data_IF_630830238033
#
_entry.id   IF_630830238033
#
_cell.length_a   1.000
_cell.length_b   1.000
_cell.length_c   1.000
_cell.angle_alpha   90.00
_cell.angle_beta   90.00
_cell.angle_gamma   90.00
#
_symmetry.space_group_name_H-M   'P 1'
#
loop_
_entity.id
_entity.type
_entity.pdbx_description
1 polymer ?
#
# COMPACT_ATOMS: atom_id res chain seq x y z
N UNK A 1 4.77 27.79 -11.00
CA UNK A 1 4.74 28.35 -9.94
C UNK A 1 5.64 28.64 -9.37
N UNK A 2 6.53 28.91 -9.13
CA UNK A 2 8.13 29.13 -8.27
C UNK A 2 8.05 30.63 -8.42
N UNK A 3 7.94 30.89 -10.18
CA UNK A 3 7.96 32.46 -10.52
C UNK A 3 6.71 32.96 -10.01
N UNK A 4 5.14 32.55 -10.22
CA UNK A 4 4.49 33.09 -9.45
C UNK A 4 4.65 33.48 -7.90
N UNK A 5 4.92 32.63 -7.18
CA UNK A 5 5.15 32.92 -5.72
C UNK A 5 6.46 33.72 -5.39
N UNK A 6 7.31 33.89 -6.07
CA UNK A 6 8.24 35.04 -6.49
C UNK A 6 7.75 36.15 -6.72
N UNK A 7 7.33 36.50 -7.40
CA UNK A 7 5.92 37.82 -7.70
C UNK A 7 4.76 38.00 -6.90
N UNK A 8 4.79 37.40 -6.07
CA UNK A 8 3.77 37.78 -5.13
C UNK A 8 4.36 38.26 -3.77
N UNK A 9 5.35 37.64 -3.70
CA UNK A 9 6.27 38.03 -2.45
C UNK A 9 7.46 39.37 -2.48
N UNK A 10 7.32 39.61 -3.97
CA UNK A 10 7.89 40.84 -4.11
C UNK A 10 7.10 42.09 -4.30
N UNK A 11 5.49 41.99 -4.23
CA UNK A 11 4.38 42.56 -4.26
C UNK A 11 4.22 42.97 -2.74
N UNK A 12 4.37 41.83 -1.86
CA UNK A 12 4.57 42.19 -0.39
C UNK A 12 3.26 41.02 -0.11
N UNK A 13 2.82 40.66 -0.97
CA UNK A 13 2.01 39.61 -0.26
C UNK A 13 2.16 38.49 0.82
N UNK A 14 1.97 38.11 2.02
CA UNK A 14 2.64 37.08 3.04
C UNK A 14 2.99 35.80 2.50
N UNK A 15 3.46 35.04 2.44
CA UNK A 15 3.95 33.97 1.81
C UNK A 15 2.89 32.69 2.25
N UNK A 16 2.45 32.66 3.31
CA UNK A 16 1.25 31.73 3.50
C UNK A 16 0.13 32.03 2.37
N UNK A 17 -0.29 33.57 2.06
CA UNK A 17 -1.58 33.61 1.17
C UNK A 17 -1.09 33.65 -0.19
N UNK A 18 0.14 33.44 -0.92
CA UNK A 18 0.23 33.58 -1.72
C UNK A 18 0.53 31.86 -2.41
N UNK A 19 0.57 30.70 -1.11
CA UNK A 19 0.36 29.69 -1.37
C UNK A 19 -1.09 29.08 -1.40
N UNK A 20 -1.72 30.34 -0.76
CA UNK A 20 -3.53 29.74 -0.83
C UNK A 20 -3.89 29.07 -2.62
N UNK A 21 -3.70 29.83 -4.07
CA UNK A 21 -4.09 29.59 -4.85
C UNK A 21 -3.55 27.87 -5.47
N UNK A 22 -2.38 27.66 -4.53
CA UNK A 22 -1.61 26.37 -4.89
C UNK A 22 -2.47 25.15 -4.08
N UNK A 23 -2.73 24.96 -3.54
CA UNK A 23 -3.88 24.40 -2.53
C UNK A 23 -3.50 22.55 -2.90
N UNK A 24 -3.59 22.39 -4.13
CA UNK A 24 -3.33 20.64 -4.73
C UNK A 24 -2.03 20.66 -4.71
N UNK A 25 -0.95 20.99 -4.32
CA UNK A 25 0.55 21.10 -3.94
C UNK A 25 1.09 21.15 -2.55
N UNK A 26 0.20 22.48 -2.16
CA UNK A 26 0.92 22.63 -0.56
C UNK A 26 -0.84 22.62 0.10
N UNK A 27 -0.86 21.47 0.42
CA UNK A 27 -2.03 21.50 1.47
C UNK A 27 -2.28 21.92 3.07
N UNK A 28 -3.47 22.41 3.28
CA UNK A 28 -3.77 23.38 3.88
C UNK A 28 -2.44 23.08 5.49
N UNK A 29 -1.92 22.36 5.88
CA UNK A 29 -1.55 22.32 6.66
C UNK A 29 -0.06 22.37 6.29
N UNK A 30 0.49 22.97 4.91
CA UNK A 30 1.64 23.84 4.78
C UNK A 30 0.98 25.12 5.12
N UNK A 31 -0.15 25.71 4.32
CA UNK A 31 -0.46 27.00 4.80
C UNK A 31 -0.43 27.57 6.41
N UNK A 32 -1.11 26.61 7.06
CA UNK A 32 -1.21 27.11 8.70
C UNK A 32 0.17 27.19 9.18
N UNK A 33 0.86 26.25 8.86
CA UNK A 33 2.28 26.40 9.45
C UNK A 33 3.21 27.28 9.12
N UNK A 34 3.25 27.48 7.81
CA UNK A 34 3.82 28.77 7.25
C UNK A 34 3.37 29.69 7.80
N UNK A 35 2.08 30.26 7.96
CA UNK A 35 0.94 31.10 8.67
C UNK A 35 1.47 31.22 10.05
N UNK A 36 1.77 30.26 10.75
CA UNK A 36 1.76 30.45 12.36
C UNK A 36 3.57 30.86 12.14
N UNK A 37 4.56 30.48 11.14
CA UNK A 37 6.16 30.49 11.47
C UNK A 37 6.24 32.48 11.08
N UNK A 38 5.14 32.91 9.98
CA UNK A 38 5.43 34.77 9.39
C UNK A 38 4.48 35.32 11.15
N UNK A 39 3.50 34.82 11.22
CA UNK A 39 3.17 35.39 12.93
C UNK A 39 4.07 35.44 13.91
N UNK A 40 4.97 34.04 14.08
CA UNK A 40 6.05 33.90 15.30
C UNK A 40 7.33 34.54 15.06
N UNK A 41 7.62 34.41 13.37
CA UNK A 41 9.02 35.34 13.16
C UNK A 41 9.70 33.62 12.70
N UNK A 42 9.24 32.97 12.90
CA UNK A 42 10.20 31.31 12.95
C UNK A 42 9.56 30.91 11.40
N UNK A 43 9.29 31.36 11.14
CA UNK A 43 9.17 30.63 9.30
C UNK A 43 10.04 30.06 8.59
N UNK A 44 11.42 29.57 8.77
CA UNK A 44 12.77 28.72 8.89
C UNK A 44 12.57 27.58 9.62
N UNK A 45 11.83 27.53 10.67
CA UNK A 45 12.16 26.69 11.84
C UNK A 45 10.59 25.90 10.80
N UNK A 46 9.73 26.74 11.01
CA UNK A 46 8.53 25.39 9.71
C UNK A 46 8.61 25.25 9.02
N UNK A 47 9.36 25.74 8.13
CA UNK A 47 9.75 25.05 6.55
C UNK A 47 10.65 24.01 6.51
N UNK A 48 11.79 23.96 7.53
CA UNK A 48 12.58 23.52 7.87
C UNK A 48 11.81 21.57 8.43
N UNK A 49 11.06 22.23 9.39
CA UNK A 49 10.42 20.61 10.06
C UNK A 49 9.42 19.91 8.87
N UNK A 50 8.72 21.10 8.06
CA UNK A 50 7.91 20.29 6.80
C UNK A 50 8.42 19.56 5.62
N UNK A 51 9.62 20.44 5.73
CA UNK A 51 10.71 19.67 4.44
C UNK A 51 10.98 18.29 5.37
N UNK A 52 11.44 18.31 6.24
CA UNK A 52 11.97 16.81 7.18
C UNK A 52 10.24 16.19 7.46
N UNK A 53 9.46 16.50 7.22
CA UNK A 53 8.21 15.53 7.98
C UNK A 53 7.96 15.06 6.40
N UNK A 54 8.09 15.64 4.81
CA UNK A 54 7.96 15.36 3.92
C UNK A 54 8.70 13.96 2.99
N UNK A 55 10.29 14.62 3.74
CA UNK A 55 11.19 13.69 3.11
C UNK A 55 10.99 12.23 4.08
N UNK A 56 10.60 12.39 5.32
CA UNK A 56 10.66 11.11 6.07
C UNK A 56 9.18 10.14 5.68
N UNK A 57 7.92 11.05 5.15
CA UNK A 57 6.45 10.52 4.70
C UNK A 57 7.06 9.90 3.31
N UNK A 58 8.05 10.44 2.38
CA UNK A 58 8.70 10.07 1.54
C UNK A 58 9.28 8.60 1.02
N UNK A 59 10.12 8.57 2.10
CA UNK A 59 11.32 7.41 2.70
C UNK A 59 10.22 5.89 2.68
N UNK A 60 9.08 6.31 4.23
CA UNK A 60 8.16 5.21 4.06
C UNK A 60 7.35 4.79 3.14
N UNK A 61 6.87 5.51 2.17
CA UNK A 61 5.95 5.35 1.06
C UNK A 61 7.18 4.51 -0.08
N UNK A 62 8.12 5.01 -0.17
CA UNK A 62 9.08 4.29 -0.77
C UNK A 62 9.97 3.09 -0.62
N UNK A 63 9.79 3.13 1.08
CA UNK A 63 10.20 1.63 1.59
C UNK A 63 9.32 0.46 1.43
N UNK A 64 7.57 1.01 1.69
CA UNK A 64 6.81 0.49 1.35
C UNK A 64 6.77 -0.14 0.08
N UNK A 65 6.72 0.44 -1.36
CA UNK A 65 6.58 0.19 -2.38
C UNK A 65 7.48 -0.57 -2.99
N UNK A 66 8.87 -0.28 -2.16
CA UNK A 66 10.22 -1.31 -3.06
C UNK A 66 9.93 -2.67 -2.08
N UNK A 67 9.67 -2.57 -0.74
CA UNK A 67 9.29 -3.92 -0.40
C UNK A 67 8.45 -5.11 -1.24
N UNK A 68 7.31 -4.58 -2.00
CA UNK A 68 6.18 -4.90 -2.98
C UNK A 68 7.21 -5.28 -4.20
N UNK A 69 8.13 -4.73 -4.77
CA UNK A 69 8.49 -4.63 -5.94
C UNK A 69 9.00 -5.82 -6.26
N UNK A 70 10.24 -6.46 -5.64
CA UNK A 70 10.78 -7.30 -6.10
C UNK A 70 9.79 -8.76 -6.06
N UNK A 71 8.98 -8.89 -4.99
CA UNK A 71 8.15 -10.10 -5.70
C UNK A 71 7.36 -10.26 -5.89
N UNK A 72 6.89 -8.76 -6.91
CA UNK A 72 6.21 -8.80 -8.30
C UNK A 72 7.07 -9.17 -9.32
N UNK A 73 8.32 -8.95 -9.86
CA UNK A 73 9.01 -8.89 -10.85
C UNK A 73 9.16 -10.63 -10.41
N UNK A 74 9.71 -11.23 -9.44
CA UNK A 74 9.99 -12.97 -9.01
C UNK A 74 8.36 -13.36 -9.97
N UNK A 75 7.39 -13.39 -9.48
CA UNK A 75 6.42 -13.83 -9.81
C UNK A 75 5.73 -13.57 -11.44
N UNK A 76 6.21 -12.19 -11.81
CA UNK A 76 5.93 -12.09 -13.33
C UNK A 76 7.19 -12.97 -13.92
N UNK A 77 8.32 -12.81 -13.50
CA UNK A 77 9.05 -14.13 -14.41
C UNK A 77 8.88 -15.21 -14.51
N UNK A 78 8.46 -16.22 -13.14
CA UNK A 78 7.81 -17.35 -13.27
C UNK A 78 6.67 -17.58 -13.91
N UNK A 79 5.78 -16.32 -13.91
CA UNK A 79 4.41 -16.73 -14.53
C UNK A 79 4.99 -17.04 -15.84
N UNK A 80 5.56 -16.00 -16.60
CA UNK A 80 6.32 -15.63 -17.76
C UNK A 80 7.16 -17.44 -18.39
N UNK A 81 8.03 -18.00 -17.45
CA UNK A 81 8.45 -19.10 -17.48
C UNK A 81 7.56 -19.91 -17.96
N UNK A 82 6.37 -20.25 -17.34
CA UNK A 82 5.09 -21.48 -17.07
C UNK A 82 4.73 -21.18 -18.42
N UNK A 83 4.32 -20.00 -19.10
CA UNK A 83 3.44 -19.68 -20.09
C UNK A 83 4.10 -20.12 -20.96
N UNK A 84 5.64 -19.74 -21.08
CA UNK A 84 7.10 -20.64 -22.31
C UNK A 84 6.54 -21.62 -22.29
N UNK A 85 6.81 -22.28 -20.95
CA UNK A 85 6.97 -24.23 -20.96
C UNK A 85 5.73 -24.53 -21.66
N UNK A 86 4.12 -23.73 -20.99
CA UNK A 86 3.27 -24.61 -21.21
C UNK A 86 2.74 -24.34 -22.57
N UNK A 87 3.39 -23.04 -23.69
CA UNK A 87 3.09 -23.08 -25.42
C UNK A 87 3.93 -23.47 -26.24
N UNK A 88 5.08 -23.33 -25.46
CA UNK A 88 6.49 -23.95 -26.62
C UNK A 88 6.59 -25.46 -26.35
N UNK A 89 7.01 -25.75 -24.74
CA UNK A 89 7.60 -27.09 -24.77
C UNK A 89 6.62 -27.99 -24.33
N UNK A 90 5.63 -28.06 -23.73
CA UNK A 90 4.86 -29.14 -23.72
C UNK A 90 4.40 -29.57 -25.21
N UNK A 91 3.67 -29.05 -25.82
CA UNK A 91 3.35 -29.30 -26.89
C UNK A 91 3.82 -30.26 -28.24
N UNK A 92 5.62 -29.99 -28.22
CA UNK A 92 6.81 -31.00 -28.72
C UNK A 92 6.87 -32.32 -28.19
N UNK A 93 6.41 -32.23 -26.56
CA UNK A 93 6.67 -33.71 -26.04
C UNK A 93 5.14 -34.07 -26.56
N UNK A 94 4.27 -33.82 -26.19
CA UNK A 94 3.12 -34.06 -26.77
C UNK A 94 3.20 -35.04 -28.01
N UNK A 95 3.55 -33.83 -29.17
CA UNK A 95 3.62 -34.56 -30.70
C UNK A 95 4.46 -35.84 -30.77
N UNK A 96 5.49 -35.67 -29.85
CA UNK A 96 6.74 -37.11 -29.74
C UNK A 96 5.57 -38.78 -28.93
N UNK A 97 4.70 -38.17 -28.41
CA UNK A 97 3.88 -39.41 -27.44
C UNK A 97 3.17 -39.64 -28.34
N UNK A 98 2.39 -38.82 -28.82
CA UNK A 98 1.56 -39.25 -30.09
C UNK A 98 1.99 -40.16 -31.21
N UNK A 99 3.69 -39.92 -31.91
CA UNK A 99 3.91 -40.93 -32.77
C UNK A 99 4.54 -42.12 -32.50
N UNK A 100 4.56 -42.57 -31.07
CA UNK A 100 5.04 -43.84 -30.59
C UNK A 100 3.55 -44.45 -29.81
N UNK A 101 2.40 -43.79 -29.95
CA UNK A 101 0.97 -44.14 -29.75
C UNK A 101 0.73 -44.74 -28.35
N UNK A 102 1.62 -44.19 -27.69
CA UNK A 102 1.56 -44.53 -25.95
C UNK A 102 0.67 -43.55 -25.36
N UNK A 103 0.19 -43.94 -23.94
CA UNK A 103 -0.51 -42.93 -23.22
C UNK A 103 0.30 -42.05 -22.25
N UNK A 104 -0.24 -40.68 -22.61
CA UNK A 104 0.92 -39.85 -21.77
C UNK A 104 0.51 -40.05 -20.42
N UNK A 105 1.16 -39.71 -19.19
CA UNK A 105 1.43 -39.71 -17.93
C UNK A 105 0.09 -39.02 -17.36
N UNK A 106 -0.51 -39.28 -16.40
CA UNK A 106 -1.53 -38.56 -15.53
C UNK A 106 -1.64 -37.40 -15.62
N UNK A 107 -0.21 -37.22 -14.67
CA UNK A 107 0.27 -35.75 -14.32
C UNK A 107 0.51 -34.67 -15.50
N UNK A 108 1.14 -35.08 -16.69
CA UNK A 108 1.54 -34.56 -17.98
C UNK A 108 -0.01 -34.34 -18.68
N UNK A 109 -0.99 -35.15 -18.53
CA UNK A 109 -2.42 -34.78 -18.99
C UNK A 109 -3.02 -34.01 -18.63
N UNK A 110 -2.89 -33.84 -17.08
CA UNK A 110 -3.59 -32.85 -16.51
C UNK A 110 -3.00 -31.38 -16.75
N UNK A 111 -1.61 -31.21 -16.54
CA UNK A 111 -0.85 -30.05 -17.00
C UNK A 111 -0.98 -29.71 -18.31
N UNK A 112 -1.14 -30.29 -19.57
CA UNK A 112 -1.95 -30.04 -20.95
C UNK A 112 -3.22 -29.84 -20.88
N UNK A 113 -4.00 -30.88 -20.04
CA UNK A 113 -5.66 -29.81 -20.43
C UNK A 113 -5.84 -28.67 -19.57
N UNK A 114 -5.11 -27.95 -18.51
CA UNK A 114 -4.34 -26.93 -17.94
C UNK A 114 -4.14 -25.67 -18.88
N UNK A 115 -3.25 -26.67 -19.88
CA UNK A 115 -2.56 -25.85 -21.28
C UNK A 115 -3.64 -25.02 -22.45
N UNK A 116 -4.35 -26.21 -22.40
CA UNK A 116 -4.71 -26.32 -23.54
C UNK A 116 -6.27 -25.27 -23.05
N UNK A 117 -7.29 -25.40 -21.91
CA UNK A 117 -7.97 -24.50 -21.59
C UNK A 117 -7.12 -23.27 -21.41
N UNK A 118 -6.12 -22.65 -20.88
CA UNK A 118 -5.52 -21.15 -20.81
C UNK A 118 -5.11 -20.66 -22.28
N UNK A 119 -5.00 -22.06 -23.20
CA UNK A 119 -5.00 -21.15 -24.73
C UNK A 119 -5.81 -20.99 -25.66
N UNK A 120 -7.64 -21.73 -25.03
CA UNK A 120 -8.29 -21.52 -25.73
C UNK A 120 -9.02 -19.98 -25.15
N UNK A 121 -9.26 -19.69 -24.12
CA UNK A 121 -9.52 -18.83 -22.76
C UNK A 121 -8.62 -17.96 -22.85
N UNK A 122 -7.09 -18.32 -23.30
CA UNK A 122 -6.58 -16.82 -22.61
C UNK A 122 -6.98 -15.29 -23.54
N UNK A 123 -7.85 -15.17 -24.57
CA UNK A 123 -7.95 -13.90 -24.76
C UNK A 123 -9.33 -13.39 -24.21
N UNK A 124 -10.70 -13.98 -23.40
CA UNK A 124 -11.17 -13.90 -22.39
C UNK A 124 -10.95 -13.72 -20.92
N UNK A 125 -9.34 -14.16 -20.78
CA UNK A 125 -9.29 -14.16 -19.44
C UNK A 125 -8.53 -12.66 -19.66
N UNK A 126 -7.56 -12.32 -20.75
CA UNK A 126 -7.18 -10.97 -21.00
C UNK A 126 -8.52 -9.85 -21.07
N UNK A 127 -9.28 -10.43 -21.98
CA UNK A 127 -10.96 -9.84 -22.07
C UNK A 127 -11.41 -9.51 -20.35
N UNK A 128 -11.51 -10.49 -19.78
CA UNK A 128 -11.76 -10.24 -18.12
C UNK A 128 -11.17 -9.52 -17.25
N UNK A 129 -9.68 -9.77 -17.58
CA UNK A 129 -8.73 -8.73 -16.88
C UNK A 129 -8.97 -7.36 -17.51
N UNK A 130 -9.19 -6.80 -17.89
CA UNK A 130 -9.24 -5.47 -18.96
C UNK A 130 -10.41 -5.16 -18.60
N UNK A 131 -11.88 -5.80 -18.53
CA UNK A 131 -13.17 -5.48 -18.08
C UNK A 131 -12.88 -4.98 -16.51
N UNK A 132 -12.57 -5.95 -15.64
CA UNK A 132 -11.91 -5.70 -14.18
C UNK A 132 -11.32 -4.60 -14.41
N UNK A 133 -10.18 -4.18 -14.85
CA UNK A 133 -9.48 -2.64 -14.51
C UNK A 133 -10.29 -1.83 -14.85
N UNK A 134 -10.73 -1.90 -16.38
CA UNK A 134 -12.09 -0.69 -16.56
C UNK A 134 -13.14 -0.96 -15.58
N UNK A 135 -13.70 -1.55 -14.60
CA UNK A 135 -14.83 -1.57 -13.89
C UNK A 135 -14.25 -1.02 -12.65
N UNK A 136 -12.90 -1.64 -12.12
CA UNK A 136 -12.03 -0.96 -11.17
C UNK A 136 -11.74 0.29 -11.41
N UNK A 137 -11.47 1.20 -12.32
CA UNK A 137 -11.69 2.50 -12.56
C UNK A 137 -12.14 3.62 -13.00
N UNK A 138 -13.66 3.24 -13.24
CA UNK A 138 -14.86 3.69 -13.36
C UNK A 138 -15.51 3.33 -11.87
N UNK A 139 -15.62 2.26 -10.89
CA UNK A 139 -16.37 2.22 -9.19
C UNK A 139 -15.44 3.43 -8.81
N UNK A 140 -13.54 3.90 -8.84
CA UNK A 140 -12.73 4.16 -7.96
C UNK A 140 -13.39 5.83 -7.84
N UNK A 141 -14.47 6.03 -9.04
CA UNK A 141 -14.85 7.37 -8.55
C UNK A 141 -16.10 7.38 -8.00
N UNK A 142 -16.61 6.44 -7.54
CA UNK A 142 -17.64 6.42 -6.25
C UNK A 142 -17.06 5.84 -4.56
N UNK A 143 -17.49 7.18 -3.90
CA UNK A 143 -16.81 6.67 -3.08
C UNK A 143 -17.35 5.73 -1.78
N UNK A 144 -18.10 5.11 -1.99
CA UNK A 144 -18.85 3.97 -1.14
C UNK A 144 -18.53 2.80 -1.78
N UNK A 145 -17.79 2.59 -3.24
CA UNK A 145 -16.60 1.43 -3.61
C UNK A 145 -15.19 1.86 -3.05
N UNK A 146 -14.68 2.60 -2.93
CA UNK A 146 -13.36 3.23 -2.16
C UNK A 146 -13.54 2.23 -0.75
N UNK A 147 -14.23 3.00 -0.15
CA UNK A 147 -14.79 2.62 1.72
C UNK A 147 -14.36 1.08 1.46
N UNK A 148 -15.70 0.19 0.57
CA UNK A 148 -15.95 -1.34 0.56
C UNK A 148 -14.26 -1.78 0.28
N UNK A 149 -13.29 -1.38 -0.80
CA UNK A 149 -12.27 -1.91 -1.07
C UNK A 149 -11.15 -1.41 -0.29
N UNK A 150 -10.97 -0.02 0.87
CA UNK A 150 -10.36 -0.06 1.75
C UNK A 150 -10.22 -0.82 3.07
N UNK A 151 -11.89 -1.38 3.50
CA UNK A 151 -12.46 -1.94 4.42
C UNK A 151 -11.83 -3.39 4.12
N UNK A 152 -11.95 -3.99 2.65
CA UNK A 152 -11.37 -5.38 2.03
C UNK A 152 -9.83 -5.63 2.36
N UNK A 153 -9.05 -4.43 1.77
CA UNK A 153 -7.68 -4.61 2.51
C UNK A 153 -7.16 -4.35 3.44
N UNK A 154 -7.94 -3.78 4.62
CA UNK A 154 -7.61 -3.59 6.09
C UNK A 154 -7.70 -5.16 6.69
N UNK A 155 -8.54 -5.99 6.13
CA UNK A 155 -8.77 -7.45 6.36
C UNK A 155 -7.39 -8.34 6.09
N UNK A 156 -6.96 -7.50 5.18
CA UNK A 156 -6.00 -8.90 4.69
C UNK A 156 -4.77 -8.57 5.82
N UNK A 157 -4.15 -10.09 6.34
CA UNK A 157 -2.97 -9.71 7.54
C UNK A 157 -1.89 -9.54 6.96
N UNK A 158 -0.81 -8.65 7.49
CA UNK A 158 0.25 -8.24 6.92
C UNK A 158 0.09 -6.66 5.91
N UNK A 159 -0.63 -6.38 4.97
CA UNK A 159 -0.96 -5.86 3.98
C UNK A 159 -2.06 -4.46 4.40
N UNK A 160 -2.93 -5.19 5.35
CA UNK A 160 -4.19 -3.97 6.16
C UNK A 160 -2.99 -3.62 7.45
N UNK A 161 -2.01 -3.93 7.98
CA UNK A 161 -1.20 -3.64 9.07
C UNK A 161 -0.60 -2.72 8.92
N UNK A 162 0.19 -2.51 7.72
CA UNK A 162 1.02 -1.94 7.06
C UNK A 162 0.36 -0.68 6.56
N UNK A 163 -0.50 -0.74 5.98
CA UNK A 163 -1.65 0.47 5.01
C UNK A 163 -2.06 1.34 6.84
N UNK A 164 -2.65 0.56 7.17
CA UNK A 164 -3.15 1.09 8.46
C UNK A 164 -1.87 1.90 9.09
N UNK A 165 -0.81 1.87 9.24
CA UNK A 165 0.12 1.90 10.04
C UNK A 165 0.76 3.56 9.34
N UNK A 166 0.80 3.38 8.22
CA UNK A 166 1.21 4.28 7.40
C UNK A 166 0.39 5.31 7.77
N UNK A 167 -1.31 5.39 8.00
CA UNK A 167 -2.08 6.29 7.92
C UNK A 167 -1.86 7.04 9.34
N UNK A 168 -1.93 5.88 10.44
CA UNK A 168 -1.52 6.77 11.70
C UNK A 168 -0.43 7.01 11.61
N UNK A 169 0.76 6.41 11.14
CA UNK A 169 2.21 7.78 11.00
C UNK A 169 1.07 8.84 10.46
N UNK A 170 0.62 9.11 9.47
CA UNK A 170 0.52 10.64 8.77
C UNK A 170 -0.16 11.00 9.89
N UNK A 171 -1.46 10.41 10.38
CA UNK A 171 -2.61 11.12 11.30
C UNK A 171 -1.49 11.60 12.79
N UNK A 172 -0.55 10.82 13.12
CA UNK A 172 0.12 11.53 14.73
C UNK A 172 0.93 12.23 14.17
N UNK A 173 1.60 12.32 12.71
CA UNK A 173 2.74 12.96 12.48
C UNK A 173 1.99 14.57 12.27
N UNK A 174 1.25 14.65 11.74
CA UNK A 174 0.83 16.12 11.34
C UNK A 174 -0.22 16.95 12.81
N UNK A 175 -0.96 15.86 13.68
CA UNK A 175 -1.21 16.24 14.62
C UNK A 175 -0.20 16.93 15.62
N UNK A 176 0.73 16.59 15.87
CA UNK A 176 2.06 16.50 16.57
C UNK A 176 3.11 18.14 15.69
N UNK A 177 2.75 17.68 14.74
CA UNK A 177 3.01 19.09 14.37
C UNK A 177 2.32 20.45 14.43
N UNK A 178 1.24 20.11 14.40
CA UNK A 178 0.33 21.40 14.52
C UNK A 178 -0.02 21.60 16.06
N UNK A 179 -0.30 20.71 17.03
CA UNK A 179 0.02 20.67 18.31
C UNK A 179 1.06 22.00 18.96
N UNK A 180 2.45 21.58 18.25
CA UNK A 180 3.58 22.02 18.47
C UNK A 180 3.93 23.27 17.80
N UNK A 181 2.94 23.43 16.80
CA UNK A 181 2.84 25.49 16.35
C UNK A 181 1.94 25.97 16.95
N UNK A 182 0.74 25.27 18.50
CA UNK A 182 0.04 25.97 18.89
C UNK A 182 -0.75 26.04 18.40
N UNK A 183 -1.26 25.10 17.15
CA UNK A 183 -3.00 25.03 16.61
C UNK A 183 -3.93 24.08 17.41
N UNK A 184 -4.92 24.73 17.90
CA UNK A 184 -5.85 23.73 18.56
C UNK A 184 -5.49 22.44 17.33
N UNK A 185 -6.08 21.25 18.86
CA UNK A 185 -6.43 19.73 18.68
C UNK A 185 -7.22 19.87 17.21
N UNK A 186 -8.32 20.50 17.29
CA UNK A 186 -9.68 20.30 16.28
C UNK A 186 -9.45 20.72 14.97
N UNK A 187 -8.32 21.70 14.42
CA UNK A 187 -7.99 22.06 13.88
C UNK A 187 -6.93 21.28 12.91
N UNK A 188 -5.91 20.80 14.11
CA UNK A 188 -5.03 19.43 14.21
C UNK A 188 -5.60 18.54 12.99
N UNK A 189 -7.12 17.91 13.56
CA UNK A 189 -7.76 16.83 12.71
C UNK A 189 -8.37 17.70 11.61
N UNK A 190 -8.64 18.12 11.41
CA UNK A 190 -9.59 19.17 10.02
C UNK A 190 -7.96 19.50 8.85
N UNK A 191 -7.02 19.73 9.35
CA UNK A 191 -5.64 19.67 8.96
C UNK A 191 -5.51 18.79 8.12
N UNK A 192 -5.33 17.47 9.23
CA UNK A 192 -5.31 16.10 8.95
C UNK A 192 -6.62 15.21 8.10
N UNK A 193 -7.55 15.53 7.94
CA UNK A 193 -8.63 15.25 6.73
C UNK A 193 -8.71 15.67 5.77
N UNK A 194 -8.25 17.24 5.64
CA UNK A 194 -8.48 17.50 3.72
C UNK A 194 -6.69 16.94 3.26
N UNK A 195 -5.71 16.31 3.94
CA UNK A 195 -4.71 15.80 3.56
C UNK A 195 -5.18 14.26 3.07
N UNK A 196 -6.00 13.54 3.47
CA UNK A 196 -6.46 12.38 3.38
C UNK A 196 -7.18 12.05 2.18
N UNK A 197 -6.87 11.38 1.16
CA UNK A 197 -7.22 10.72 -0.28
C UNK A 197 -8.83 10.44 0.36
N UNK A 198 -8.93 9.21 1.33
CA UNK A 198 -9.35 7.90 1.46
C UNK A 198 -10.62 8.43 1.82
N UNK A 199 -11.75 8.02 1.47
CA UNK A 199 -13.15 7.96 2.10
C UNK A 199 -14.01 7.48 3.50
N UNK A 200 -13.12 6.33 3.93
CA UNK A 200 -12.43 5.64 5.05
C UNK A 200 -12.23 6.69 6.50
N UNK A 201 -10.78 7.02 5.62
CA UNK A 201 -10.43 8.08 6.99
C UNK A 201 -10.88 9.60 6.93
N UNK A 202 -11.60 10.26 5.77
CA UNK A 202 -12.07 11.26 6.11
C UNK A 202 -13.76 10.85 7.05
N UNK A 203 -13.96 10.22 6.68
CA UNK A 203 -15.06 10.20 7.67
C UNK A 203 -14.82 9.69 8.77
N UNK A 204 -13.71 9.03 9.40
CA UNK A 204 -13.50 8.74 10.82
C UNK A 204 -12.81 9.84 11.32
N UNK A 205 -12.10 10.71 10.93
CA UNK A 205 -11.69 11.90 10.94
C UNK A 205 -12.61 12.99 11.43
N UNK A 206 -13.71 13.06 10.54
CA UNK A 206 -15.00 13.60 10.81
C UNK A 206 -15.73 13.33 12.16
N UNK A 207 -15.64 12.01 12.14
CA UNK A 207 -16.52 11.68 13.76
C UNK A 207 -15.73 12.37 14.75
N UNK A 208 -13.95 12.24 14.87
CA UNK A 208 -13.68 12.52 16.10
C UNK A 208 -14.16 13.94 16.10
N UNK A 209 -13.55 15.13 14.93
CA UNK A 209 -13.90 16.31 15.34
C UNK A 209 -15.15 16.50 15.88
N UNK A 210 -16.38 15.87 14.98
CA UNK A 210 -17.84 15.50 15.85
C UNK A 210 -17.91 15.45 17.33
N UNK A 211 -17.18 14.21 17.76
CA UNK A 211 -17.18 13.88 18.89
C UNK A 211 -16.41 15.00 19.97
N UNK A 212 -15.13 15.57 19.86
CA UNK A 212 -14.27 16.62 20.19
C UNK A 212 -15.25 18.14 20.60
N UNK A 213 -16.00 18.22 19.06
CA UNK A 213 -16.40 19.65 19.17
C UNK A 213 -18.22 19.13 20.49
N UNK A 214 -18.30 18.54 20.50
CA UNK A 214 -19.27 18.23 21.80
C UNK A 214 -19.09 17.86 22.87
N UNK A 215 -17.73 18.25 23.15
CA UNK A 215 -16.90 18.46 24.65
C UNK A 215 -16.83 16.96 25.17
N UNK A 216 -16.81 16.00 24.41
CA UNK A 216 -15.82 14.71 24.78
C UNK A 216 -14.30 14.72 24.56
N UNK A 217 -13.87 14.26 25.74
CA UNK A 217 -12.12 14.35 25.48
C UNK A 217 -11.80 13.65 24.41
N UNK A 218 -10.69 14.00 23.82
CA UNK A 218 -9.61 13.32 22.61
C UNK A 218 -9.71 11.87 22.52
N UNK A 219 -8.91 11.31 24.00
CA UNK A 219 -8.91 10.26 24.03
C UNK A 219 -10.23 8.74 23.78
N UNK A 220 -11.20 9.36 24.73
CA UNK A 220 -12.50 8.75 24.07
C UNK A 220 -12.95 9.10 22.59
N UNK A 221 -12.87 10.22 21.83
CA UNK A 221 -13.37 10.37 20.68
C UNK A 221 -12.86 9.38 19.46
N UNK A 222 -11.30 9.01 20.16
CA UNK A 222 -10.47 8.09 19.56
C UNK A 222 -10.77 6.35 19.20
N UNK A 223 -11.13 6.48 20.72
CA UNK A 223 -11.57 5.14 21.08
C UNK A 223 -12.92 4.74 20.18
N UNK A 224 -13.58 5.47 20.08
CA UNK A 224 -15.11 5.66 19.72
C UNK A 224 -14.99 4.72 18.31
N UNK A 225 -14.22 5.31 17.52
CA UNK A 225 -13.33 4.65 16.00
C UNK A 225 -13.13 3.09 16.04
N UNK A 226 -12.37 2.68 17.01
CA UNK A 226 -11.73 1.51 16.75
C UNK A 226 -11.14 1.32 16.50
N UNK A 227 -10.63 2.46 15.67
CA UNK A 227 -9.20 1.85 14.68
C UNK A 227 -7.82 2.54 16.00
N UNK A 228 -7.85 2.77 16.53
CA UNK A 228 -6.88 3.00 17.66
C UNK A 228 -6.34 2.48 18.66
N UNK A 229 -5.05 2.17 18.67
CA UNK A 229 -4.74 0.85 19.65
C UNK A 229 -4.79 1.33 21.41
N UNK A 230 -4.92 0.86 22.10
CA UNK A 230 -4.63 1.03 23.54
C UNK A 230 -3.55 1.52 23.87
N UNK A 231 -2.62 1.54 23.12
CA UNK A 231 -1.29 2.09 23.46
C UNK A 231 -1.55 3.69 23.44
N UNK A 232 -2.25 3.81 22.10
CA UNK A 232 -2.03 5.44 21.39
C UNK A 232 -3.80 6.05 22.51
N UNK A 233 -4.68 5.45 22.74
CA UNK A 233 -5.76 5.26 23.78
C UNK A 233 -5.15 6.20 24.96
N UNK A 234 -4.09 5.63 25.30
CA UNK A 234 -3.56 5.61 27.02
C UNK A 234 -2.65 7.12 27.10
N UNK A 235 -1.96 6.92 25.82
CA UNK A 235 -0.93 8.13 25.57
C UNK A 235 -1.92 9.09 25.48
N UNK A 236 -2.57 9.31 24.38
CA UNK A 236 -3.46 10.41 24.55
C UNK A 236 -4.29 11.24 25.74
N UNK A 237 -4.91 10.20 26.13
CA UNK A 237 -5.00 10.09 27.85
C UNK A 237 -4.72 10.69 28.71
N UNK A 238 -3.12 10.70 28.86
CA UNK A 238 -2.01 10.89 29.41
C UNK A 238 -1.48 12.52 29.21
N UNK A 239 -1.73 12.63 27.67
CA UNK A 239 -1.00 13.84 27.38
C UNK A 239 -1.78 15.16 27.16
N UNK A 240 -3.32 14.49 27.33
CA UNK A 240 -4.53 15.55 27.27
C UNK A 240 -4.75 15.73 29.05
N UNK A 241 -4.33 15.24 29.93
CA UNK A 241 -4.46 14.82 31.29
C UNK A 241 -3.02 16.11 32.01
N UNK A 242 -2.27 15.52 31.25
CA UNK A 242 -1.04 16.51 31.51
C UNK A 242 -0.65 17.36 30.90
N UNK A 243 -1.33 18.12 30.07
CA UNK A 243 -0.74 19.15 29.28
C UNK A 243 0.18 19.19 28.13
N UNK A 244 0.54 17.91 27.59
CA UNK A 244 1.81 17.61 27.29
C UNK A 244 1.07 16.97 26.02
N UNK A 245 0.28 16.66 25.43
CA UNK A 245 -0.52 16.45 23.79
C UNK A 245 0.45 16.15 22.78
N UNK A 246 1.32 17.21 22.34
CA UNK A 246 2.06 17.53 21.75
C UNK A 246 3.45 16.69 21.78
N UNK A 247 4.38 15.86 22.64
CA UNK A 247 5.18 15.09 23.10
C UNK A 247 4.78 13.46 23.28
N UNK A 248 3.17 13.42 23.23
CA UNK A 248 2.64 12.39 23.07
C UNK A 248 2.43 11.67 21.70
N UNK A 249 1.74 12.76 21.41
CA UNK A 249 1.99 12.60 19.73
C UNK A 249 2.90 12.53 18.58
N UNK A 250 4.13 13.18 19.10
CA UNK A 250 4.97 12.96 18.36
C UNK A 250 5.64 11.55 18.71
N UNK A 251 5.48 11.26 19.92
CA UNK A 251 6.33 9.72 20.21
C UNK A 251 4.88 8.90 19.64
N UNK A 252 3.41 8.90 19.16
CA UNK A 252 2.68 8.04 18.52
C UNK A 252 3.39 8.22 16.83
N UNK A 253 3.59 9.22 16.59
CA UNK A 253 4.20 9.33 14.86
C UNK A 253 5.07 8.90 14.85
N UNK A 254 6.69 8.38 16.06
CA UNK A 254 7.86 7.81 15.50
C UNK A 254 7.40 6.11 15.89
N UNK A 255 6.23 6.00 16.91
CA UNK A 255 6.27 4.38 17.20
C UNK A 255 5.50 3.79 15.62
N UNK A 256 4.20 4.36 15.40
CA UNK A 256 3.90 4.11 14.06
C UNK A 256 4.85 4.08 13.10
N UNK A 257 5.43 4.83 12.83
CA UNK A 257 6.77 5.24 11.51
C UNK A 257 7.92 3.70 12.26
N UNK A 258 8.00 3.64 13.30
CA UNK A 258 9.30 2.57 13.33
C UNK A 258 8.60 0.90 12.94
N UNK A 259 7.38 1.00 13.87
CA UNK A 259 6.35 -0.40 13.02
C UNK A 259 6.25 -0.51 11.95
N UNK A 260 5.65 0.33 11.51
CA UNK A 260 5.58 0.07 9.49
C UNK A 260 6.67 -0.21 8.85
N UNK A 261 7.94 0.56 9.29
CA UNK A 261 9.14 0.26 8.72
C UNK A 261 9.85 -1.27 9.16
N UNK A 262 9.39 -1.38 10.00
CA UNK A 262 9.69 -2.71 10.63
C UNK A 262 8.61 -4.34 9.87
N UNK A 263 7.76 -3.29 9.92
CA UNK A 263 6.46 -4.67 9.44
C UNK A 263 6.91 -4.42 7.40
N UNK A 264 7.50 -3.43 7.09
CA UNK A 264 7.62 -3.45 5.78
C UNK A 264 9.25 -4.80 5.16
N UNK A 265 10.17 -4.53 6.27
CA UNK A 265 11.34 -5.09 6.21
C UNK A 265 10.51 -6.75 6.26
N UNK A 266 9.99 -7.06 7.84
CA UNK A 266 9.76 -8.44 7.75
C UNK A 266 8.72 -8.88 6.62
N UNK A 267 8.02 -8.26 6.35
CA UNK A 267 6.81 -8.61 4.66
C UNK A 267 7.95 -9.08 3.76
N UNK A 268 9.22 -8.50 3.41
CA UNK A 268 10.19 -8.83 2.31
C UNK A 268 10.87 -9.43 2.57
N UNK A 269 11.04 -10.21 3.73
CA UNK A 269 12.05 -10.65 4.24
C UNK A 269 11.73 -12.76 4.19
N UNK A 270 9.73 -12.83 4.92
CA UNK A 270 8.98 -13.75 4.59
C UNK A 270 8.22 -13.75 3.50
N UNK A 271 8.20 -12.87 2.53
CA UNK A 271 8.00 -13.25 1.02
C UNK A 271 9.19 -14.06 0.22
N UNK A 272 10.41 -13.68 0.38
CA UNK A 272 11.25 -14.37 -0.39
C UNK A 272 11.63 -15.97 -0.33
N UNK A 273 11.24 -16.61 0.85
CA UNK A 273 10.87 -17.77 1.41
C UNK A 273 9.66 -18.65 0.54
N UNK A 274 8.91 -18.18 0.56
CA UNK A 274 7.71 -18.23 0.01
C UNK A 274 7.80 -18.34 -1.58
N UNK A 275 8.07 -17.14 -2.15
CA UNK A 275 8.26 -17.34 -3.64
C UNK A 275 9.13 -18.34 -4.01
N UNK A 276 10.33 -18.45 -3.45
CA UNK A 276 11.15 -19.62 -3.88
C UNK A 276 10.45 -20.92 -3.26
N UNK A 277 9.50 -21.36 -2.52
CA UNK A 277 8.98 -22.23 -2.67
C UNK A 277 8.16 -22.71 -3.54
N UNK A 278 7.34 -21.82 -3.81
CA UNK A 278 5.88 -21.55 -4.10
C UNK A 278 6.38 -21.85 -6.23
N UNK A 279 7.30 -20.91 -7.04
CA UNK A 279 8.09 -20.74 -7.78
C UNK A 279 8.98 -21.94 -8.02
N UNK A 280 9.39 -22.62 -7.25
CA UNK A 280 10.31 -23.30 -7.45
C UNK A 280 9.62 -25.05 -7.47
N UNK A 281 8.64 -24.79 -6.34
CA UNK A 281 7.26 -26.00 -6.48
C UNK A 281 6.81 -26.07 -8.19
N UNK A 282 6.31 -25.17 -8.65
CA UNK A 282 5.60 -25.17 -9.96
C UNK A 282 6.41 -24.92 -10.85
N UNK A 283 7.34 -24.83 -10.94
CA UNK A 283 8.82 -24.83 -12.08
C UNK A 283 9.31 -26.73 -11.45
N UNK A 284 10.00 -26.90 -10.78
CA UNK A 284 10.13 -28.52 -10.76
C UNK A 284 8.82 -29.55 -11.04
N UNK A 285 7.20 -29.05 -10.30
CA UNK A 285 6.36 -29.99 -11.20
C UNK A 285 6.16 -29.62 -12.24
N UNK A 286 6.11 -28.44 -13.58
CA UNK A 286 6.60 -28.70 -14.49
C UNK A 286 7.73 -29.73 -15.15
N UNK A 287 9.13 -29.49 -14.42
CA UNK A 287 10.31 -30.29 -15.16
C UNK A 287 9.72 -31.54 -14.96
N UNK A 288 9.15 -32.40 -13.91
CA UNK A 288 8.82 -33.49 -13.67
C UNK A 288 8.01 -34.28 -14.30
N UNK A 289 7.02 -33.37 -14.52
CA UNK A 289 5.63 -33.37 -15.91
C UNK A 289 6.28 -33.94 -17.29
N UNK A 290 7.38 -33.05 -17.31
CA UNK A 290 8.44 -33.10 -18.62
C UNK A 290 9.17 -34.25 -19.07
N UNK A 291 10.03 -34.20 -17.63
CA UNK A 291 11.03 -35.66 -17.75
C UNK A 291 10.31 -37.29 -17.53
N UNK A 292 8.82 -37.31 -17.17
CA UNK A 292 8.40 -38.19 -16.48
C UNK A 292 7.84 -39.49 -18.08
N UNK A 293 7.54 -38.45 -19.30
CA UNK A 293 7.72 -38.96 -20.17
C UNK A 293 8.27 -39.50 -20.64
N UNK A 294 9.94 -39.39 -20.70
CA UNK A 294 10.78 -39.85 -21.38
C UNK A 294 11.46 -40.87 -20.79
N UNK A 295 11.29 -41.23 -19.05
CA UNK A 295 11.53 -42.55 -18.63
C UNK A 295 10.32 -43.36 -18.92
N UNK A 296 9.07 -43.24 -19.24
CA UNK A 296 8.03 -44.32 -19.50
C UNK A 296 8.28 -44.86 -20.82
N UNK A 297 9.09 -44.40 -21.80
CA UNK A 297 9.24 -44.35 -23.30
C UNK A 297 10.82 -45.29 -22.94
N UNK A 298 11.85 -44.84 -21.96
CA UNK A 298 12.80 -45.77 -21.89
C UNK A 298 12.29 -47.49 -21.21
N UNK A 299 11.50 -47.33 -20.74
CA UNK A 299 10.85 -48.79 -20.22
C UNK A 299 9.95 -49.32 -21.06
N UNK A 300 9.29 -48.85 -21.82
CA UNK A 300 8.54 -49.49 -23.29
C UNK A 300 9.31 -49.96 -23.77
N UNK A 301 10.40 -49.65 -24.63
CA UNK A 301 11.07 -49.73 -25.56
C UNK A 301 11.94 -50.88 -24.80
N UNK A 302 12.40 -51.55 -23.44
CA UNK A 302 13.34 -52.33 -22.95
C UNK A 302 12.54 -53.33 -22.37
N UNK A 303 11.13 -52.91 -22.72
CA UNK A 303 10.22 -54.21 -22.39
C UNK A 303 9.58 -55.17 -23.79
N UNK A 304 9.88 -54.58 -24.72
CA UNK A 304 10.21 -55.14 -26.65
C UNK A 304 11.34 -56.01 -26.53
N UNK A 305 11.88 -56.19 -25.98
CA UNK A 305 13.52 -56.77 -26.32
C UNK A 305 13.16 -58.44 -25.87
#
# INVERSE_FOLDING_TARGET
LLQSLAHDLEQGIAFSNALLPWSEVFPPLYQAMIRTGELTGKLDECCFELARQQKAQRQLTDKVKSALRYPIIILAMAIMVVVAMLHFVLPEFAAIYKTFNTPLPALTQGIMTLADFSGEWSWLLVLFGFLLAIANKLLMRRPTWLIVRQKLLLRIPIMGSLMRGQKLTQIFTILALTQSAGITFLQGVESVRETMRCPYWVQLLTQIQHDISNGHPIWLALKNTGEFSPLCLQLVRTGEASGSLDLMLDNLAHHHRDNTMALADNLAALLEPALLIITGGIIGTLVVAMYLPIFHLGDAMSGMG
#
